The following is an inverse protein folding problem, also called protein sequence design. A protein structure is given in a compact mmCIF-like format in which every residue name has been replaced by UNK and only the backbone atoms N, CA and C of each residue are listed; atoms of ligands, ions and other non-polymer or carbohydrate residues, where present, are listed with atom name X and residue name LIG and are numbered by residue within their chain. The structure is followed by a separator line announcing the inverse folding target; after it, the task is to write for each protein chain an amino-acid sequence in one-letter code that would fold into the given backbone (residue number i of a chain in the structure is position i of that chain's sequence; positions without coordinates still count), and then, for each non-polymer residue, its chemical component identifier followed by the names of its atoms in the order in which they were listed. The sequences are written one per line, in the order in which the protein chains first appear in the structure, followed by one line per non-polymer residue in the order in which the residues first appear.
data_IF_595259520842
#
_entry.id   IF_595259520842
#
_cell.length_a   1.000
_cell.length_b   1.000
_cell.length_c   1.000
_cell.angle_alpha   90.00
_cell.angle_beta   90.00
_cell.angle_gamma   90.00
#
_symmetry.space_group_name_H-M   'P 1'
#
loop_
_entity.id
_entity.type
_entity.pdbx_description
1 polymer ?
#
# COMPACT_ATOMS: atom_id res chain seq x y z
N UNK A 1 -9.79 -3.06 18.66
CA UNK A 1 -10.82 -1.86 17.69
C UNK A 1 -12.04 -3.36 17.66
N UNK A 2 -13.31 -2.48 18.27
CA UNK A 2 -14.12 -3.52 17.62
C UNK A 2 -15.04 -2.40 15.98
N UNK A 3 -14.73 -3.24 14.90
CA UNK A 3 -15.53 -2.23 13.92
C UNK A 3 -16.93 -2.91 13.65
N UNK A 4 -18.10 -2.01 13.92
CA UNK A 4 -19.11 -2.27 14.02
C UNK A 4 -19.43 -2.07 12.53
N UNK A 5 -19.89 -3.17 11.79
CA UNK A 5 -19.82 -2.96 10.46
C UNK A 5 -18.70 -3.27 9.08
N UNK A 6 -19.49 -3.15 8.07
CA UNK A 6 -18.05 -3.62 6.71
C UNK A 6 -17.54 -2.20 6.55
N UNK A 7 -16.30 -2.09 6.47
CA UNK A 7 -15.75 -1.22 5.94
C UNK A 7 -15.39 -1.03 4.75
N UNK A 8 -15.18 0.11 3.76
CA UNK A 8 -14.93 0.64 2.45
C UNK A 8 -13.15 1.14 2.83
N UNK A 9 -12.04 0.20 2.21
CA UNK A 9 -11.07 0.88 2.92
C UNK A 9 -10.34 1.48 1.63
N UNK A 10 -9.49 2.42 1.75
CA UNK A 10 -8.99 2.90 0.16
C UNK A 10 -7.34 2.52 0.94
N UNK A 11 -6.59 1.80 0.41
CA UNK A 11 -5.13 1.91 0.39
C UNK A 11 -4.21 2.95 -0.36
N UNK A 12 -3.80 3.61 0.23
CA UNK A 12 -2.87 4.46 -0.63
C UNK A 12 -1.52 3.76 0.02
N UNK A 13 -0.89 3.42 -1.42
CA UNK A 13 0.85 3.00 -1.48
C UNK A 13 1.55 4.12 -2.67
N UNK A 14 2.54 3.77 -2.01
CA UNK A 14 3.50 5.00 -3.09
C UNK A 14 4.06 3.73 -3.89
N UNK A 15 4.54 2.42 -3.85
CA UNK A 15 4.61 1.41 -5.09
C UNK A 15 3.71 0.06 -4.91
N UNK A 16 3.66 -0.72 -6.28
CA UNK A 16 3.44 -1.91 -5.86
C UNK A 16 4.19 -2.61 -4.90
N UNK A 17 3.75 -3.67 -4.29
CA UNK A 17 4.45 -4.28 -2.76
C UNK A 17 4.30 -3.66 -1.64
N UNK A 18 3.67 -2.53 -1.33
CA UNK A 18 3.60 -1.69 -0.23
C UNK A 18 2.55 -2.07 0.91
N UNK A 19 1.83 -2.57 0.16
CA UNK A 19 0.59 -2.97 0.89
C UNK A 19 1.05 -4.63 1.46
N UNK A 20 1.11 -5.48 0.71
CA UNK A 20 1.75 -6.26 1.74
C UNK A 20 2.29 -6.74 2.33
N UNK A 21 3.79 -6.03 2.14
CA UNK A 21 4.54 -5.66 3.57
C UNK A 21 4.29 -5.35 4.61
N UNK A 22 3.07 -4.02 4.61
CA UNK A 22 2.62 -3.36 5.41
C UNK A 22 1.59 -4.50 6.20
N UNK A 23 0.97 -4.79 5.71
CA UNK A 23 -0.32 -4.99 5.83
C UNK A 23 -1.16 -6.71 5.75
N UNK A 24 -0.56 -7.02 4.44
CA UNK A 24 -0.82 -8.58 3.79
C UNK A 24 -1.58 -8.99 4.31
N UNK A 25 -1.55 -10.04 5.54
CA UNK A 25 -2.24 -10.58 6.46
C UNK A 25 -3.07 -10.15 7.12
N UNK A 26 -3.52 -8.96 7.53
CA UNK A 26 -4.57 -8.35 8.04
C UNK A 26 -5.47 -7.78 6.90
N UNK A 27 -4.92 -7.63 5.63
CA UNK A 27 -5.90 -7.54 4.91
C UNK A 27 -6.52 -8.85 4.14
N UNK A 28 -6.15 -9.80 4.36
CA UNK A 28 -6.45 -11.39 3.93
C UNK A 28 -7.43 -11.83 5.09
N UNK A 29 -6.94 -11.19 6.45
CA UNK A 29 -7.81 -11.46 6.82
C UNK A 29 -9.18 -10.43 7.10
N UNK A 30 -9.15 -9.25 6.60
CA UNK A 30 -10.30 -8.22 6.55
C UNK A 30 -11.61 -8.66 5.33
N UNK A 31 -10.95 -9.09 4.77
CA UNK A 31 -11.83 -9.66 3.23
C UNK A 31 -12.26 -10.66 3.39
N UNK A 32 -11.59 -11.75 4.33
CA UNK A 32 -12.49 -13.03 4.76
C UNK A 32 -13.50 -12.94 6.16
N UNK A 33 -13.51 -11.56 6.45
CA UNK A 33 -14.35 -10.63 7.32
C UNK A 33 -15.33 -10.34 6.40
N UNK A 34 -15.10 -9.94 5.28
CA UNK A 34 -16.19 -8.95 4.34
C UNK A 34 -16.06 -7.78 4.63
N UNK A 35 -15.02 -6.72 5.07
CA UNK A 35 -14.81 -5.83 4.23
C UNK A 35 -14.03 -5.13 3.01
N UNK A 36 -13.95 -4.55 2.69
CA UNK A 36 -13.94 -4.28 0.96
C UNK A 36 -12.43 -3.40 1.11
N UNK A 37 -11.69 -3.64 0.05
CA UNK A 37 -10.71 -2.94 -0.16
C UNK A 37 -10.24 -2.40 -1.63
N UNK A 38 -10.19 -1.48 -1.94
CA UNK A 38 -9.86 -0.49 -2.94
C UNK A 38 -7.83 -0.40 -2.72
N UNK A 39 -7.20 -0.52 -3.40
CA UNK A 39 -5.76 0.25 -3.41
C UNK A 39 -5.50 1.51 -4.54
N UNK A 40 -4.97 1.68 -4.14
CA UNK A 40 -4.63 3.29 -5.29
C UNK A 40 -2.55 3.66 -5.06
N UNK A 41 -2.21 2.54 -6.14
CA UNK A 41 -0.95 2.93 -6.20
C UNK A 41 -0.72 4.11 -6.96
N UNK A 42 0.00 4.88 -6.33
CA UNK A 42 0.80 6.37 -6.74
C UNK A 42 1.85 6.09 -8.14
N UNK A 43 2.69 5.61 -7.88
CA UNK A 43 3.95 5.25 -8.74
C UNK A 43 3.80 3.70 -9.77
N UNK A 44 5.11 3.97 -10.80
CA UNK A 44 4.79 2.76 -11.74
C UNK A 44 5.76 1.56 -11.11
N UNK A 45 6.26 2.08 -10.25
CA UNK A 45 7.29 0.97 -9.20
C UNK A 45 8.11 0.44 -9.90
N UNK A 46 8.90 1.51 -11.45
CA UNK A 46 9.90 1.38 -12.20
C UNK A 46 11.27 1.15 -10.97
N UNK A 47 12.21 0.19 -10.81
CA UNK A 47 12.92 0.18 -10.46
C UNK A 47 14.37 -0.22 -11.58
N UNK A 48 15.31 1.22 -11.18
CA UNK A 48 16.75 1.29 -11.84
C UNK A 48 17.79 1.63 -10.64
N UNK A 49 18.35 0.25 -10.77
CA UNK A 49 19.68 0.17 -10.09
C UNK A 49 20.35 1.52 -9.94
N UNK A 50 21.26 1.85 -9.01
CA UNK A 50 22.79 3.31 -9.12
C UNK A 50 23.45 2.74 -10.14
N UNK A 51 23.77 1.94 -11.12
CA UNK A 51 24.99 1.72 -12.70
C UNK A 51 23.47 1.59 -13.69
N UNK A 52 22.40 2.16 -13.59
CA UNK A 52 21.08 2.48 -14.55
C UNK A 52 20.93 1.41 -15.23
N UNK A 53 21.05 0.39 -14.66
CA UNK A 53 20.18 -1.34 -15.22
C UNK A 53 18.96 -1.25 -14.59
N UNK A 54 17.94 -1.40 -15.57
CA UNK A 54 16.59 -2.02 -15.00
C UNK A 54 16.35 -3.44 -14.54
N UNK A 55 15.67 -3.09 -13.43
CA UNK A 55 15.64 -4.22 -12.87
C UNK A 55 14.56 -4.70 -12.51
N UNK A 56 13.18 -3.51 -12.12
CA UNK A 56 11.75 -4.43 -12.92
C UNK A 56 11.63 -2.88 -13.52
N UNK A 57 10.75 -3.30 -14.86
CA UNK A 57 10.25 -2.55 -15.54
C UNK A 57 8.43 -2.12 -15.01
N UNK A 58 8.06 -0.97 -15.80
CA UNK A 58 6.79 -1.11 -15.44
C UNK A 58 5.35 -1.86 -15.67
N UNK A 59 5.61 -2.55 -16.74
CA UNK A 59 5.47 -3.94 -17.02
C UNK A 59 4.80 -5.00 -15.95
N UNK A 60 6.13 -5.22 -15.77
CA UNK A 60 6.42 -6.07 -14.76
C UNK A 60 5.99 -5.81 -13.70
N UNK A 61 6.10 -4.60 -12.76
CA UNK A 61 5.36 -4.48 -11.40
C UNK A 61 4.21 -3.98 -11.86
N UNK A 62 3.60 -3.80 -12.55
CA UNK A 62 1.83 -4.38 -13.04
C UNK A 62 1.06 -5.12 -12.94
N UNK A 63 1.84 -6.19 -13.56
CA UNK A 63 1.15 -7.61 -13.80
C UNK A 63 1.33 -8.16 -12.16
N UNK A 64 2.87 -7.78 -11.50
CA UNK A 64 2.88 -8.50 -9.98
C UNK A 64 1.81 -8.07 -9.16
N UNK A 65 1.32 -6.90 -9.66
CA UNK A 65 0.60 -5.93 -8.02
C UNK A 65 -1.03 -6.53 -8.24
N UNK A 66 -1.16 -6.80 -10.21
CA UNK A 66 -2.58 -7.29 -10.60
C UNK A 66 -2.81 -8.73 -10.02
N UNK A 67 -1.45 -9.59 -9.85
CA UNK A 67 -1.76 -11.01 -9.38
C UNK A 67 -1.57 -10.78 -7.58
N UNK A 68 -0.93 -10.04 -6.92
CA UNK A 68 -0.82 -10.13 -5.57
C UNK A 68 -2.60 -9.61 -5.16
N UNK A 69 -3.06 -8.54 -6.04
CA UNK A 69 -4.54 -8.17 -5.41
C UNK A 69 -5.41 -9.25 -5.71
N UNK A 70 -5.13 -9.81 -6.60
CA UNK A 70 -6.12 -11.12 -7.04
C UNK A 70 -5.82 -12.69 -6.09
N UNK A 71 -4.77 -12.62 -5.34
CA UNK A 71 -4.21 -13.40 -4.36
C UNK A 71 -4.96 -13.19 -2.78
N UNK A 72 -4.56 -11.72 -2.63
CA UNK A 72 -5.47 -11.31 -1.41
C UNK A 72 -6.68 -11.02 -1.32
N UNK A 73 -7.40 -10.88 -2.85
CA UNK A 73 -8.98 -10.40 -3.01
C UNK A 73 -9.27 -9.22 -2.74
N UNK A 74 -8.25 -7.87 -3.19
CA UNK A 74 -8.34 -6.59 -3.17
C UNK A 74 -8.67 -5.99 -4.65
N UNK A 75 -9.39 -4.52 -4.85
CA UNK A 75 -9.27 -3.93 -6.36
C UNK A 75 -8.06 -3.12 -6.10
N UNK A 76 -7.35 -3.01 -7.32
CA UNK A 76 -6.30 -1.68 -7.14
C UNK A 76 -6.24 -1.16 -8.72
N UNK A 77 -6.00 -0.17 -8.54
CA UNK A 77 -5.42 1.36 -9.45
C UNK A 77 -4.59 1.60 -9.29
N UNK A 78 -3.95 1.91 -10.26
CA UNK A 78 -2.19 2.29 -10.50
C UNK A 78 -1.69 2.99 -11.26
N UNK A 79 -1.35 4.58 -10.77
CA UNK A 79 -1.76 5.92 -11.28
C UNK A 79 -0.88 5.93 -12.36
N UNK A 80 0.53 5.42 -12.23
CA UNK A 80 1.75 5.14 -12.66
C UNK A 80 2.59 6.75 -13.37
N UNK A 81 2.66 7.66 -11.75
CA UNK A 81 3.53 8.30 -11.76
C UNK A 81 4.95 8.14 -11.47
N UNK A 82 5.64 8.76 -12.13
CA UNK A 82 7.49 8.55 -11.94
C UNK A 82 7.50 7.56 -10.35
N UNK A 83 8.28 6.78 -10.20
CA UNK A 83 8.71 6.42 -9.18
C UNK A 83 10.12 7.01 -8.71
N UNK A 84 9.87 7.41 -7.05
CA UNK A 84 11.29 8.35 -6.87
C UNK A 84 11.05 9.58 -7.09
N UNK A 85 10.26 10.23 -7.75
CA UNK A 85 10.07 11.53 -8.61
C UNK A 85 8.70 12.31 -7.90
N UNK A 86 8.03 11.45 -6.94
CA UNK A 86 6.42 12.09 -6.79
C UNK A 86 6.57 12.92 -5.82
N UNK A 87 5.89 14.12 -5.56
CA UNK A 87 5.64 15.48 -4.76
C UNK A 87 3.92 15.65 -4.48
N UNK A 88 4.18 16.22 -3.10
CA UNK A 88 3.10 16.48 -2.63
C UNK A 88 2.40 17.58 -3.44
N UNK A 89 1.27 17.73 -4.06
CA UNK A 89 0.63 18.38 -4.98
C UNK A 89 -0.64 18.10 -4.63
N UNK A 90 -1.80 18.98 -4.50
CA UNK A 90 -3.20 19.42 -4.10
C UNK A 90 -4.16 18.16 -5.31
N UNK A 91 -3.41 17.91 -6.49
CA UNK A 91 -3.52 17.52 -7.73
C UNK A 91 -3.81 15.81 -7.11
N UNK A 92 -2.85 15.33 -6.40
CA UNK A 92 -3.03 14.08 -6.00
C UNK A 92 -4.22 13.69 -4.89
N UNK A 93 -4.41 14.68 -3.91
CA UNK A 93 -5.51 14.92 -3.00
C UNK A 93 -6.56 14.98 -3.46
N UNK A 94 -6.97 15.52 -4.66
CA UNK A 94 -7.75 15.55 -5.21
C UNK A 94 -8.53 14.21 -6.29
N UNK A 95 -7.39 13.25 -6.79
CA UNK A 95 -7.88 12.17 -7.04
C UNK A 95 -8.14 10.99 -5.79
N UNK A 96 -7.30 11.22 -4.44
CA UNK A 96 -7.70 10.25 -3.40
C UNK A 96 -9.56 10.80 -2.76
N UNK A 97 -9.60 12.09 -3.54
CA UNK A 97 -10.92 12.85 -2.66
C UNK A 97 -11.90 12.38 -3.61
N UNK A 98 -11.72 12.00 -5.31
CA UNK A 98 -12.88 11.33 -5.68
C UNK A 98 -12.84 10.07 -5.73
N UNK A 99 -12.00 9.44 -5.41
CA UNK A 99 -11.93 7.91 -4.82
C UNK A 99 -12.87 7.61 -3.70
N UNK A 100 -12.83 8.60 -2.97
CA UNK A 100 -13.41 8.53 -1.36
C UNK A 100 -14.77 8.81 -1.75
N UNK A 101 -15.18 10.01 -2.43
CA UNK A 101 -16.56 10.00 -2.72
C UNK A 101 -17.45 8.93 -3.90
N UNK A 102 -16.62 8.39 -4.46
CA UNK A 102 -17.36 7.21 -5.80
C UNK A 102 -17.59 5.51 -5.07
N UNK A 103 -16.50 5.89 -3.83
CA UNK A 103 -16.62 3.75 -3.30
C UNK A 103 -16.87 4.18 -2.33
N UNK A 104 -17.50 5.34 -1.55
CA UNK A 104 -18.14 5.31 0.07
C UNK A 104 -17.31 5.07 1.21
N UNK A 105 -15.79 5.59 0.51
CA UNK A 105 -14.92 4.93 1.48
C UNK A 105 -15.05 5.95 3.05
N UNK A 106 -14.59 4.66 3.98
CA UNK A 106 -14.69 5.37 5.36
C UNK A 106 -13.20 5.01 6.50
N UNK A 107 -12.38 4.48 5.66
CA UNK A 107 -11.04 4.42 6.14
C UNK A 107 -9.66 4.56 4.97
N UNK A 108 -8.98 5.04 5.62
CA UNK A 108 -7.80 5.44 4.34
C UNK A 108 -6.48 4.06 5.21
N UNK A 109 -5.80 3.20 4.84
CA UNK A 109 -4.60 2.69 5.12
C UNK A 109 -3.61 3.29 4.40
N UNK A 110 -2.54 3.74 5.13
CA UNK A 110 -1.42 4.07 4.11
C UNK A 110 0.30 4.05 4.96
N UNK A 111 0.98 4.16 4.43
CA UNK A 111 2.62 4.38 4.70
C UNK A 111 2.84 5.11 6.09
N UNK A 112 3.46 5.11 6.94
CA UNK A 112 3.68 5.78 8.38
C UNK A 112 4.07 7.17 7.91
N UNK A 113 3.97 8.31 8.55
CA UNK A 113 4.43 9.69 7.77
C UNK A 113 5.86 10.05 8.30
N UNK A 114 7.05 9.30 8.96
CA UNK A 114 8.13 9.17 9.25
C UNK A 114 9.07 8.10 8.91
N UNK A 115 8.66 7.17 7.70
CA UNK A 115 9.43 6.54 6.74
C UNK A 115 10.12 7.23 6.21
N UNK A 116 11.18 6.64 5.79
CA UNK A 116 12.28 7.72 5.54
C UNK A 116 12.43 7.31 3.24
N UNK A 117 11.89 6.30 3.07
CA UNK A 117 11.19 6.51 1.71
C UNK A 117 10.43 7.93 1.15
N UNK A 118 11.19 8.98 0.68
CA UNK A 118 10.71 10.12 -0.27
C UNK A 118 8.84 9.53 0.01
N UNK A 119 8.87 8.68 -1.20
CA UNK A 119 7.75 9.06 -1.57
C UNK A 119 6.90 8.21 -0.44
N UNK A 120 7.18 7.08 0.32
CA UNK A 120 5.94 7.44 1.11
C UNK A 120 6.07 7.75 1.95
N UNK A 121 7.08 9.29 2.52
CA UNK A 121 6.60 10.29 3.09
C UNK A 121 5.79 11.34 2.49
N UNK A 122 5.53 11.07 0.71
CA UNK A 122 4.43 11.80 0.36
C UNK A 122 3.21 11.34 0.00
N UNK A 123 3.36 10.24 -0.21
CA UNK A 123 2.19 9.26 -0.09
C UNK A 123 1.18 9.55 1.33
N UNK A 124 1.89 9.65 2.35
CA UNK A 124 1.28 9.54 3.89
C UNK A 124 0.70 11.31 4.27
N UNK A 125 1.40 12.23 3.69
CA UNK A 125 0.85 13.45 3.57
C UNK A 125 -0.50 13.97 3.07
N UNK A 126 -0.40 12.99 1.75
CA UNK A 126 -1.07 13.35 0.59
C UNK A 126 -2.49 12.22 1.24
N UNK A 127 -2.64 11.34 1.70
CA UNK A 127 -3.33 10.16 3.25
C UNK A 127 -3.47 11.05 3.96
N UNK A 128 -3.20 12.04 4.75
CA UNK A 128 -3.34 12.85 5.86
C UNK A 128 -4.42 14.00 5.58
N UNK A 129 -3.90 14.72 4.24
CA UNK A 129 -4.60 15.54 4.23
C UNK A 129 -5.68 15.23 3.57
N UNK A 130 -6.30 14.16 2.98
CA UNK A 130 -7.56 13.56 2.25
C UNK A 130 -8.11 12.84 3.37
N UNK A 131 -7.70 12.51 4.63
CA UNK A 131 -8.35 11.73 5.94
C UNK A 131 -8.84 12.53 6.46
N UNK A 132 -9.09 13.94 6.25
CA UNK A 132 -9.96 14.98 6.81
C UNK A 132 -11.68 15.10 6.45
N UNK A 133 -12.11 14.29 5.57
CA UNK A 133 -13.57 13.49 4.89
C UNK A 133 -13.79 12.39 5.89
N UNK A 134 -13.30 11.66 6.66
CA UNK A 134 -13.71 10.14 6.68
C UNK A 134 -12.95 9.88 8.40
N UNK A 135 -13.77 8.94 8.47
CA UNK A 135 -14.09 9.30 10.06
C UNK A 135 -12.25 8.22 10.84
N UNK A 136 -11.63 7.63 9.75
CA UNK A 136 -10.38 6.65 10.08
C UNK A 136 -9.30 6.85 9.12
N UNK A 137 -8.22 6.72 9.83
CA UNK A 137 -6.97 6.95 9.09
C UNK A 137 -6.15 5.63 10.20
N UNK A 138 -5.49 4.77 9.41
CA UNK A 138 -4.55 3.70 9.75
C UNK A 138 -3.22 4.26 8.95
N UNK A 139 -2.18 4.32 9.96
CA UNK A 139 -0.66 4.32 9.39
C UNK A 139 -0.30 2.78 9.86
N UNK A 140 0.43 2.17 8.70
CA UNK A 140 1.19 0.76 9.31
C UNK A 140 2.74 1.32 8.71
N UNK A 141 3.94 0.73 9.36
CA UNK A 141 5.45 1.16 9.01
C UNK A 141 5.38 -0.28 7.13
N UNK A 142 6.62 0.41 6.41
CA UNK A 142 6.82 -0.74 5.58
C UNK A 142 8.41 -1.11 5.77
N UNK A 143 8.94 0.10 6.01
CA UNK A 143 10.20 -0.25 6.00
C UNK A 143 11.18 -0.43 7.24
N UNK A 144 11.92 -0.92 7.57
CA UNK A 144 12.97 -1.25 8.67
C UNK A 144 13.77 -0.17 9.07
N UNK A 145 14.14 0.97 8.09
CA UNK A 145 15.15 1.99 7.76
C UNK A 145 13.52 3.59 8.21
N UNK A 146 13.69 4.26 9.45
CA UNK A 146 12.70 5.02 9.36
C UNK A 146 13.40 6.34 10.42
N UNK A 147 12.72 7.63 10.03
CA UNK A 147 12.98 8.70 10.55
C UNK A 147 13.34 9.17 11.84
N UNK A 148 11.93 8.57 12.69
CA UNK A 148 11.75 8.04 14.09
C UNK A 148 11.06 6.74 14.26
N UNK A 149 10.87 6.57 15.86
CA UNK A 149 11.05 5.31 16.52
C UNK A 149 9.00 4.81 16.25
N UNK A 150 8.39 3.89 15.01
CA UNK A 150 7.34 3.95 14.79
C UNK A 150 6.46 2.85 16.38
N UNK A 151 5.62 3.02 16.76
CA UNK A 151 5.06 3.24 18.15
C UNK A 151 3.89 2.59 17.99
N UNK A 152 3.33 1.57 17.14
CA UNK A 152 2.08 0.96 16.89
C UNK A 152 1.48 1.16 18.32
N UNK A 153 -0.02 0.94 18.06
CA UNK A 153 -1.13 0.70 18.98
C UNK A 153 -2.30 0.36 18.69
N UNK A 154 -2.56 -0.19 17.73
CA UNK A 154 -3.02 -1.25 16.87
C UNK A 154 -2.40 -2.28 16.11
N UNK A 155 -2.88 -3.77 17.05
CA UNK A 155 -2.43 -5.06 16.28
C UNK A 155 -3.54 -5.69 16.30
N UNK A 156 -3.02 -6.45 14.90
CA UNK A 156 -3.94 -7.58 14.16
C UNK A 156 -3.17 -8.63 14.48
N UNK A 157 -3.63 -9.69 14.77
CA UNK A 157 -3.15 -10.98 14.43
C UNK A 157 -3.54 -12.23 13.27
N UNK A 158 -2.11 -12.33 13.14
CA UNK A 158 -2.23 -12.78 11.53
C UNK A 158 -2.03 -13.97 11.34
N UNK A 159 -2.06 -14.96 12.17
CA UNK A 159 -1.35 -15.83 12.30
C UNK A 159 -2.00 -17.46 11.61
N UNK A 160 -4.09 -16.89 11.15
CA UNK A 160 -4.24 -17.72 10.52
C UNK A 160 -4.35 -17.39 8.85
N UNK A 161 -3.42 -16.13 8.45
CA UNK A 161 -3.79 -15.58 7.72
C UNK A 161 -1.88 -15.02 6.73
N UNK A 162 -1.05 -15.52 7.65
CA UNK A 162 0.39 -15.33 7.44
C UNK A 162 0.60 -16.23 6.11
N UNK A 163 0.30 -17.20 5.46
CA UNK A 163 0.71 -17.92 4.37
C UNK A 163 0.05 -17.11 3.37
N UNK A 164 -0.55 -16.39 3.05
CA UNK A 164 -1.79 -15.51 2.55
C UNK A 164 -0.97 -14.57 2.19
N UNK A 165 -0.34 -13.76 3.16
CA UNK A 165 0.78 -12.59 2.91
C UNK A 165 1.60 -13.03 2.30
N UNK A 166 2.32 -14.17 2.65
CA UNK A 166 3.63 -14.79 1.86
C UNK A 166 3.68 -15.13 0.73
N UNK A 167 2.29 -15.30 -0.09
CA UNK A 167 1.92 -16.03 -0.76
C UNK A 167 1.45 -14.49 -1.50
N UNK A 168 1.15 -13.64 -1.01
CA UNK A 168 1.23 -12.06 -2.11
C UNK A 168 2.31 -11.59 -2.46
N UNK A 169 3.28 -11.64 -1.63
CA UNK A 169 4.50 -11.21 -1.54
C UNK A 169 5.44 -11.89 -2.70
N UNK A 170 4.96 -13.34 -2.79
CA UNK A 170 5.91 -14.00 -3.98
C UNK A 170 5.17 -13.63 -5.51
N UNK A 171 4.32 -13.13 -5.12
CA UNK A 171 3.52 -12.33 -6.61
C UNK A 171 4.57 -11.53 -6.78
N UNK A 172 5.22 -10.50 -6.13
CA UNK A 172 6.35 -9.75 -6.77
C UNK A 172 8.02 -10.18 -7.12
N UNK A 173 8.20 -11.11 -8.40
CA UNK A 173 8.87 -11.91 -8.42
C UNK A 173 10.54 -11.00 -8.48
N UNK A 174 10.44 -10.29 -9.21
CA UNK A 174 11.36 -8.97 -9.35
C UNK A 174 12.04 -8.99 -7.94
N UNK A 175 11.03 -8.65 -7.20
CA UNK A 175 11.54 -8.26 -6.18
C UNK A 175 11.87 -9.06 -4.93
N UNK A 176 11.24 -10.05 -4.37
CA UNK A 176 11.27 -11.51 -4.04
C UNK A 176 13.07 -11.77 -4.65
N UNK A 177 13.16 -12.30 -5.97
CA UNK A 177 14.40 -12.75 -6.44
C UNK A 177 15.72 -11.59 -6.06
N UNK A 178 15.19 -10.47 -6.28
CA UNK A 178 16.20 -9.13 -5.61
C UNK A 178 16.79 -9.47 -4.58
N UNK A 179 16.03 -9.58 -3.20
CA UNK A 179 15.89 -9.51 -1.88
C UNK A 179 16.24 -10.72 -1.52
N UNK A 180 16.72 -11.74 -2.65
CA UNK A 180 17.49 -13.22 -2.26
C UNK A 180 16.27 -14.45 -1.60
N UNK A 181 15.41 -14.24 -1.29
CA UNK A 181 14.03 -14.82 -1.66
C UNK A 181 13.21 -14.28 -0.18
N UNK A 182 13.41 -13.19 0.41
CA UNK A 182 13.21 -12.73 1.48
C UNK A 182 12.31 -11.66 1.46
N UNK A 183 12.19 -11.24 0.06
CA UNK A 183 11.00 -10.13 0.23
C UNK A 183 9.73 -9.82 1.18
#
# INVERSE_FOLDING_TARGET
MIINGKMNVLCLNAHPDDLEIMAGGTIAKWINEGHHFHVLTFTDGVWTSPDGIVMRDRQEALIEENKAADVLGYTVENLQYQAMELKFQDKHVCEVLQRIDKLKIDTILCPWEKDLHHDHEVVSRIAMSASRRIPRLIMGQINFYLRDFFTPNLFVDISATWTKKIESLKCFRSEWGRNGNGW
#
